data_IF_490388710923
#
_entry.id   IF_490388710923
#
_cell.length_a   1.000
_cell.length_b   1.000
_cell.length_c   1.000
_cell.angle_alpha   90.00
_cell.angle_beta   90.00
_cell.angle_gamma   90.00
#
_symmetry.space_group_name_H-M   'P 1'
#
loop_
_entity.id
_entity.type
_entity.pdbx_description
1 polymer ?
#
# COMPACT_ATOMS: atom_id res chain seq x y z
N UNK A 1 -25.08 12.23 -7.02
CA UNK A 1 -23.51 12.10 -7.13
C UNK A 1 -23.24 12.83 -7.53
N UNK A 2 -22.32 14.17 -7.94
CA UNK A 2 -21.68 14.57 -8.73
C UNK A 2 -20.31 14.08 -9.09
N UNK A 3 -20.14 14.94 -10.41
CA UNK A 3 -18.83 14.04 -11.13
C UNK A 3 -17.76 14.48 -9.96
N UNK A 4 -17.66 15.59 -9.30
CA UNK A 4 -16.82 15.50 -8.10
C UNK A 4 -16.79 14.76 -6.89
N UNK A 5 -17.97 14.35 -6.43
CA UNK A 5 -18.06 13.34 -5.33
C UNK A 5 -17.77 12.11 -5.94
N UNK A 6 -18.32 11.73 -6.93
CA UNK A 6 -17.90 10.44 -7.82
C UNK A 6 -16.26 10.31 -7.56
N UNK A 7 -15.56 11.83 -7.99
CA UNK A 7 -13.90 11.44 -8.03
C UNK A 7 -13.72 11.54 -6.87
N UNK A 8 -14.37 11.90 -5.47
CA UNK A 8 -13.92 11.84 -3.96
C UNK A 8 -14.33 10.57 -3.62
N UNK A 9 -15.05 10.52 -3.76
CA UNK A 9 -15.18 8.40 -3.55
C UNK A 9 -14.76 7.47 -4.35
N UNK A 10 -14.10 8.12 -5.37
CA UNK A 10 -13.10 7.10 -5.74
C UNK A 10 -11.35 7.34 -5.11
N UNK A 11 -11.15 8.58 -3.59
CA UNK A 11 -10.04 8.57 -3.24
C UNK A 11 -10.26 7.09 -2.34
N UNK A 12 -9.90 6.12 -3.09
CA UNK A 12 -10.09 4.91 -1.89
C UNK A 12 -8.93 4.98 -0.89
N UNK A 13 -9.83 5.33 0.54
CA UNK A 13 -8.65 4.84 1.50
C UNK A 13 -9.05 5.65 2.97
N UNK A 14 -9.73 7.16 2.88
CA UNK A 14 -10.70 7.64 3.22
C UNK A 14 -11.74 7.60 4.08
N UNK A 15 -12.29 7.04 3.33
CA UNK A 15 -13.60 6.74 4.23
C UNK A 15 -13.69 5.39 3.78
N UNK A 16 -15.18 4.93 4.39
CA UNK A 16 -15.34 3.17 5.15
C UNK A 16 -15.69 2.84 3.32
N UNK A 17 -16.32 3.09 2.48
CA UNK A 17 -17.04 3.09 0.91
C UNK A 17 -15.78 2.74 0.22
N UNK A 18 -14.79 3.75 0.64
CA UNK A 18 -13.58 2.95 -0.27
C UNK A 18 -12.57 1.95 0.06
N UNK A 19 -12.65 1.75 1.24
CA UNK A 19 -12.26 0.23 1.87
C UNK A 19 -13.19 -0.75 1.37
N UNK A 20 -14.40 -0.79 1.69
CA UNK A 20 -15.27 -1.39 1.27
C UNK A 20 -15.37 -2.10 0.21
N UNK A 21 -15.04 -1.14 -1.13
CA UNK A 21 -14.61 -1.43 -2.77
C UNK A 21 -13.61 -2.44 -2.59
N UNK A 22 -12.70 -2.39 -2.13
CA UNK A 22 -11.12 -2.88 -1.53
C UNK A 22 -11.74 -4.52 -1.16
N UNK A 23 -12.79 -4.72 -0.74
CA UNK A 23 -13.44 -6.63 -0.44
C UNK A 23 -13.72 -7.18 -1.89
N UNK A 24 -14.03 -6.96 -2.95
CA UNK A 24 -14.09 -7.72 -3.71
C UNK A 24 -13.14 -7.77 -4.69
N UNK A 25 -12.01 -6.94 -4.71
CA UNK A 25 -10.97 -6.85 -5.60
C UNK A 25 -9.44 -7.69 -5.45
N UNK A 26 -9.71 -8.64 -5.81
CA UNK A 26 -8.49 -9.73 -5.63
C UNK A 26 -8.80 -10.72 -4.29
N UNK A 27 -10.06 -11.98 -4.62
CA UNK A 27 -9.99 -11.95 -2.99
C UNK A 27 -8.76 -13.17 -2.72
N UNK A 28 -8.73 -13.34 -1.38
CA UNK A 28 -8.13 -14.33 -0.40
C UNK A 28 -8.81 -15.00 -0.99
N UNK A 29 -7.34 -16.55 -1.25
CA UNK A 29 -7.97 -17.71 -1.52
C UNK A 29 -8.07 -18.19 -3.25
N UNK A 30 -7.87 -17.32 -4.04
CA UNK A 30 -7.62 -17.00 -5.11
C UNK A 30 -6.11 -17.20 -5.63
N UNK A 31 -5.85 -17.72 -6.86
CA UNK A 31 -4.56 -17.76 -7.37
C UNK A 31 -4.44 -16.17 -7.94
N UNK A 32 -3.27 -15.58 -7.38
CA UNK A 32 -2.90 -14.10 -7.34
C UNK A 32 -2.58 -14.10 -9.34
N UNK A 33 -3.14 -12.89 -9.89
CA UNK A 33 -2.47 -11.97 -11.14
C UNK A 33 -1.07 -12.50 -11.22
N UNK A 34 -0.31 -13.27 -12.35
CA UNK A 34 0.93 -12.95 -12.45
C UNK A 34 1.28 -11.71 -13.21
N UNK A 35 2.73 -11.54 -12.93
CA UNK A 35 3.06 -10.37 -13.61
C UNK A 35 4.70 -10.37 -13.68
N UNK A 36 5.14 -9.50 -14.93
CA UNK A 36 6.76 -9.35 -14.84
C UNK A 36 7.26 -8.09 -14.69
N UNK A 37 8.57 -8.07 -13.77
CA UNK A 37 8.74 -6.19 -13.69
C UNK A 37 10.23 -6.39 -13.65
N UNK A 38 10.61 -5.15 -13.67
CA UNK A 38 12.14 -5.21 -14.07
C UNK A 38 13.00 -4.46 -12.55
N UNK A 39 13.78 -5.12 -11.84
CA UNK A 39 14.23 -4.93 -10.63
C UNK A 39 14.96 -3.69 -10.90
N UNK A 40 15.68 -3.06 -9.99
CA UNK A 40 16.62 -1.62 -10.18
C UNK A 40 17.66 -1.73 -10.94
N UNK A 41 18.06 -3.04 -10.99
CA UNK A 41 19.40 -3.67 -11.50
C UNK A 41 19.21 -4.42 -13.04
N UNK A 42 18.28 -4.01 -13.13
CA UNK A 42 17.51 -4.80 -14.75
C UNK A 42 17.03 -5.88 -14.87
N UNK A 43 17.81 -6.90 -13.77
CA UNK A 43 17.28 -8.27 -13.61
C UNK A 43 15.25 -8.28 -13.64
N UNK A 44 15.05 -9.26 -14.08
CA UNK A 44 13.68 -9.58 -14.16
C UNK A 44 13.19 -10.68 -12.85
N UNK A 45 11.71 -9.83 -12.12
CA UNK A 45 10.90 -10.17 -11.49
C UNK A 45 9.98 -10.87 -12.21
N UNK A 46 9.21 -12.07 -11.84
CA UNK A 46 7.93 -12.67 -12.53
C UNK A 46 7.39 -13.27 -11.26
N UNK A 47 6.23 -13.33 -10.52
CA UNK A 47 5.86 -13.67 -9.56
C UNK A 47 5.44 -15.07 -9.66
N UNK A 48 5.45 -15.86 -10.38
CA UNK A 48 5.09 -16.80 -10.87
C UNK A 48 6.20 -18.06 -10.80
N UNK A 49 7.56 -17.20 -10.37
CA UNK A 49 9.02 -17.89 -9.89
C UNK A 49 8.88 -18.09 -8.96
N UNK A 50 8.40 -17.54 -7.89
CA UNK A 50 8.37 -17.65 -6.33
C UNK A 50 7.53 -18.89 -6.17
N UNK A 51 6.54 -19.44 -6.96
CA UNK A 51 5.70 -20.97 -6.47
C UNK A 51 6.15 -22.04 -6.10
N UNK A 52 6.21 -22.69 -5.40
CA UNK A 52 6.78 -24.07 -4.87
C UNK A 52 8.01 -23.82 -3.71
N UNK A 53 8.75 -22.51 -3.72
CA UNK A 53 10.05 -22.08 -2.94
C UNK A 53 9.62 -20.90 -2.16
N UNK A 54 8.73 -20.03 -2.44
CA UNK A 54 8.99 -18.33 -1.00
C UNK A 54 7.37 -18.22 -1.40
N UNK A 55 6.93 -17.93 -0.30
CA UNK A 55 6.12 -16.89 -0.03
C UNK A 55 6.30 -15.17 -0.87
N UNK A 56 5.13 -14.30 -1.32
CA UNK A 56 5.59 -13.36 -1.40
C UNK A 56 4.92 -12.18 -0.66
N UNK A 57 5.39 -11.42 -0.45
CA UNK A 57 5.01 -10.09 0.40
C UNK A 57 5.48 -8.86 -0.78
N UNK A 58 3.99 -8.66 -1.49
CA UNK A 58 3.91 -7.20 -2.17
C UNK A 58 3.84 -6.26 -1.82
N UNK A 59 4.67 -5.05 -1.65
CA UNK A 59 4.36 -3.89 -0.83
C UNK A 59 4.33 -2.77 -1.97
N UNK A 60 2.89 -1.64 -2.13
CA UNK A 60 3.30 -1.25 -3.17
C UNK A 60 3.22 -0.12 -2.89
N UNK A 61 4.09 1.13 -2.91
CA UNK A 61 4.14 2.44 -2.90
C UNK A 61 4.78 3.12 -4.03
N UNK A 62 5.41 4.28 -3.80
CA UNK A 62 6.05 5.31 -3.95
C UNK A 62 7.00 6.28 -3.69
N UNK A 63 7.78 7.10 -3.91
CA UNK A 63 8.74 8.17 -3.54
C UNK A 63 7.78 9.22 -2.35
N UNK A 64 7.01 9.31 -3.01
CA UNK A 64 5.72 10.55 -2.70
C UNK A 64 4.94 10.22 -1.74
N UNK A 65 4.89 9.03 -1.48
CA UNK A 65 3.39 8.47 -0.81
C UNK A 65 3.97 8.60 0.93
N UNK A 66 3.77 9.24 1.82
CA UNK A 66 3.68 9.61 3.06
C UNK A 66 3.05 7.90 4.00
N UNK A 67 2.43 7.21 3.80
CA UNK A 67 2.11 5.81 3.96
C UNK A 67 3.45 5.15 4.03
N UNK A 68 4.17 4.71 2.74
CA UNK A 68 5.19 3.86 2.15
C UNK A 68 6.14 4.51 3.44
N UNK A 69 6.54 5.67 3.27
CA UNK A 69 7.59 6.16 3.94
C UNK A 69 7.46 5.77 5.87
N UNK A 70 5.79 6.03 5.81
CA UNK A 70 5.79 5.92 7.33
C UNK A 70 6.29 4.22 7.97
N UNK A 71 5.24 3.55 6.98
CA UNK A 71 5.85 1.90 7.41
C UNK A 71 7.00 1.72 7.21
N UNK A 72 8.07 2.39 6.17
CA UNK A 72 9.58 2.32 6.07
C UNK A 72 10.70 2.45 7.41
N UNK A 73 10.00 3.64 8.21
CA UNK A 73 10.75 4.40 8.86
C UNK A 73 10.42 4.34 10.47
N UNK A 74 8.56 4.22 10.52
CA UNK A 74 8.06 4.20 12.00
C UNK A 74 6.96 3.51 12.17
N UNK A 75 6.79 1.99 11.39
CA UNK A 75 5.89 1.25 11.49
C UNK A 75 6.55 0.95 12.79
N UNK A 76 5.61 0.16 13.26
CA UNK A 76 5.56 -0.68 14.69
C UNK A 76 5.48 -2.32 14.34
N UNK A 77 6.29 -3.06 14.10
CA UNK A 77 7.37 -2.70 13.30
C UNK A 77 7.44 -2.30 12.29
N UNK A 78 8.71 -1.61 11.61
CA UNK A 78 9.13 -0.95 10.43
C UNK A 78 9.16 -2.46 9.87
N UNK A 79 8.55 -2.13 8.37
CA UNK A 79 8.89 -3.03 6.93
C UNK A 79 10.55 -3.91 7.29
N UNK A 80 11.33 -3.07 7.25
CA UNK A 80 12.95 -3.36 7.16
C UNK A 80 13.18 -4.21 8.18
N UNK A 81 12.33 -4.35 9.40
CA UNK A 81 12.93 -5.11 10.87
C UNK A 81 11.65 -6.72 9.95
N UNK A 82 10.55 -6.33 9.82
CA UNK A 82 9.72 -7.80 8.96
C UNK A 82 10.40 -7.99 7.92
N UNK A 83 11.50 -7.65 6.63
CA UNK A 83 11.84 -8.37 6.26
C UNK A 83 13.46 -9.25 6.33
N UNK A 84 13.90 -8.71 7.57
CA UNK A 84 14.69 -9.53 7.83
C UNK A 84 14.06 -10.57 8.33
N UNK A 85 13.66 -10.66 9.30
CA UNK A 85 12.96 -12.07 10.53
C UNK A 85 12.15 -12.74 9.46
N UNK A 86 12.00 -12.27 8.36
CA UNK A 86 10.70 -12.88 7.88
C UNK A 86 11.37 -13.89 6.43
N UNK A 87 11.90 -13.47 5.84
CA UNK A 87 13.13 -13.99 4.62
C UNK A 87 14.03 -15.15 5.06
N UNK A 88 14.12 -15.53 6.77
CA UNK A 88 15.01 -16.55 7.16
C UNK A 88 13.65 -17.90 6.76
N UNK A 89 12.70 -17.05 6.69
CA UNK A 89 11.26 -18.00 6.84
C UNK A 89 10.38 -18.28 5.89
N UNK A 90 11.35 -18.16 4.74
CA UNK A 90 10.74 -18.57 2.84
C UNK A 90 9.42 -17.34 2.74
N UNK A 91 10.32 -16.24 3.27
CA UNK A 91 9.39 -14.68 2.76
C UNK A 91 9.90 -14.04 1.84
N UNK A 92 9.79 -13.77 0.40
CA UNK A 92 10.34 -12.68 -0.52
C UNK A 92 9.50 -11.09 -0.15
N UNK A 93 10.16 -10.16 0.24
CA UNK A 93 9.39 -9.01 0.15
C UNK A 93 10.36 -8.35 -1.18
N UNK A 94 8.95 -7.30 -1.84
CA UNK A 94 9.16 -6.94 -2.93
C UNK A 94 8.57 -4.94 -2.81
N UNK A 95 9.12 -4.33 -3.05
CA UNK A 95 8.20 -3.18 -3.20
C UNK A 95 7.99 -2.95 -4.67
N UNK A 96 6.84 -2.47 -5.10
CA UNK A 96 6.24 -2.54 -6.37
C UNK A 96 5.96 -1.06 -6.69
N UNK A 97 6.96 -0.50 -7.27
CA UNK A 97 6.81 1.32 -7.17
C UNK A 97 6.42 1.55 -8.56
N UNK A 98 5.33 2.26 -8.18
CA UNK A 98 4.27 3.07 -8.96
C UNK A 98 4.52 4.15 -9.26
N UNK A 99 3.21 5.07 -8.72
CA UNK A 99 2.82 6.55 -9.06
C UNK A 99 3.06 7.52 -7.44
N UNK A 100 3.70 8.30 -8.46
CA UNK A 100 3.56 9.40 -7.55
C UNK A 100 2.63 10.64 -6.92
N UNK A 101 1.87 9.87 -6.06
CA UNK A 101 0.54 10.59 -5.45
C UNK A 101 0.82 12.19 -5.33
N UNK A 102 1.81 12.24 -4.87
CA UNK A 102 2.21 13.45 -4.21
C UNK A 102 3.77 14.04 -5.32
N UNK A 103 3.52 14.14 -6.75
CA UNK A 103 4.39 15.03 -6.74
C UNK A 103 4.33 16.65 -6.66
N UNK A 104 6.01 16.60 -7.29
CA UNK A 104 6.11 18.54 -7.28
C UNK A 104 7.42 18.84 -8.07
N UNK A 105 7.46 19.67 -8.19
CA UNK A 105 8.75 20.11 -9.23
C UNK A 105 10.03 19.81 -8.86
N UNK A 106 10.53 19.18 -7.68
CA UNK A 106 11.27 17.63 -7.41
C UNK A 106 11.32 16.63 -7.43
N UNK A 107 10.19 16.35 -7.08
CA UNK A 107 9.81 14.96 -7.81
C UNK A 107 8.61 14.77 -8.32
N UNK A 108 8.37 15.42 -9.74
CA UNK A 108 7.15 15.07 -10.74
C UNK A 108 7.11 14.11 -11.10
N UNK A 109 5.87 13.95 -11.38
CA UNK A 109 5.31 12.78 -11.66
C UNK A 109 6.32 12.66 -13.20
N UNK A 110 6.24 11.02 -13.54
CA UNK A 110 7.13 10.30 -14.48
C UNK A 110 6.08 10.41 -15.59
N UNK A 111 6.86 10.80 -16.79
CA UNK A 111 6.19 10.43 -17.91
C UNK A 111 7.08 9.63 -19.00
N UNK A 112 8.00 9.09 -18.34
CA UNK A 112 8.98 8.23 -18.74
C UNK A 112 9.36 6.81 -17.87
N UNK A 113 9.73 5.55 -18.03
CA UNK A 113 10.48 4.59 -17.28
C UNK A 113 11.32 5.02 -16.90
N UNK A 114 12.18 5.66 -17.67
CA UNK A 114 13.70 6.21 -17.01
C UNK A 114 13.06 7.02 -15.84
N UNK A 115 12.63 7.90 -15.90
CA UNK A 115 12.32 9.03 -15.12
C UNK A 115 11.91 7.68 -13.47
N UNK A 116 10.93 7.63 -14.05
CA UNK A 116 10.04 6.17 -12.58
C UNK A 116 11.37 5.56 -12.19
N UNK A 117 12.15 4.83 -12.56
CA UNK A 117 13.60 4.28 -12.09
C UNK A 117 14.34 4.80 -11.55
N UNK A 118 14.32 6.12 -12.11
CA UNK A 118 15.20 7.61 -11.09
C UNK A 118 14.55 7.70 -10.02
N UNK A 119 13.18 7.87 -10.22
CA UNK A 119 12.97 8.19 -8.71
C UNK A 119 12.40 6.68 -7.29
N UNK A 120 12.51 5.85 -8.41
CA UNK A 120 12.31 4.19 -7.77
C UNK A 120 13.93 3.78 -6.81
N UNK A 121 15.38 4.39 -7.35
CA UNK A 121 16.32 4.72 -7.36
C UNK A 121 16.38 5.48 -5.96
N UNK A 122 15.98 6.59 -6.15
CA UNK A 122 15.95 7.51 -5.37
C UNK A 122 15.32 7.04 -3.56
N UNK A 123 14.17 6.40 -4.11
CA UNK A 123 13.42 6.11 -3.00
C UNK A 123 14.63 4.85 -2.11
N UNK A 124 14.66 3.98 -2.85
CA UNK A 124 16.02 3.09 -2.26
C UNK A 124 17.11 3.91 -1.38
N UNK A 125 17.48 4.78 -2.38
CA UNK A 125 18.70 4.90 -1.56
C UNK A 125 18.52 6.06 -0.35
N UNK A 126 17.85 7.12 -0.51
CA UNK A 126 17.37 8.23 0.48
C UNK A 126 16.45 7.51 1.64
N UNK A 127 15.79 6.65 1.43
CA UNK A 127 14.99 5.97 2.30
C UNK A 127 15.44 4.55 2.97
N UNK A 128 16.89 3.93 2.50
CA UNK A 128 17.30 2.76 2.85
C UNK A 128 16.89 1.23 2.69
N UNK A 129 15.58 1.62 1.38
CA UNK A 129 14.77 0.18 1.55
C UNK A 129 15.54 -0.64 1.74
N UNK A 130 15.34 -1.80 2.68
CA UNK A 130 16.15 -2.71 2.83
C UNK A 130 16.14 -4.21 1.67
N UNK A 131 14.78 -4.14 1.15
CA UNK A 131 14.16 -5.25 0.26
C UNK A 131 14.54 -4.89 -0.87
N UNK A 132 14.57 -5.77 -1.84
CA UNK A 132 14.41 -5.43 -3.53
C UNK A 132 12.72 -4.27 -3.81
N UNK A 133 13.39 -3.78 -5.30
CA UNK A 133 12.13 -3.04 -5.87
C UNK A 133 11.94 -3.62 -6.91
N UNK A 134 10.80 -3.81 -7.55
CA UNK A 134 10.44 -3.86 -9.14
C UNK A 134 9.53 -2.34 -9.56
N UNK A 135 9.78 -2.07 -10.41
CA UNK A 135 9.62 -0.84 -11.58
C UNK A 135 8.09 -1.24 -12.25
N UNK A 136 7.06 -0.99 -12.02
CA UNK A 136 5.88 -0.83 -12.80
C UNK A 136 6.01 -0.08 -14.13
N UNK A 137 5.89 -0.41 -15.33
CA UNK A 137 5.89 0.39 -16.34
C UNK A 137 5.11 1.50 -16.38
N UNK A 138 5.33 2.92 -17.06
CA UNK A 138 4.55 3.86 -17.32
C UNK A 138 3.01 4.03 -17.10
N UNK A 139 2.50 2.83 -17.85
CA UNK A 139 1.04 2.51 -18.14
C UNK A 139 0.56 2.20 -16.91
N UNK A 140 1.25 1.79 -15.80
CA UNK A 140 0.74 1.14 -14.60
C UNK A 140 -0.10 -0.01 -14.57
N UNK A 141 0.51 -0.93 -15.54
CA UNK A 141 -0.23 -2.14 -15.70
C UNK A 141 -0.29 -2.89 -14.76
N UNK A 142 0.80 -3.04 -13.73
CA UNK A 142 0.69 -3.95 -12.46
C UNK A 142 -0.26 -3.33 -11.14
N UNK A 143 -0.16 -2.11 -11.37
CA UNK A 143 -0.84 -1.00 -10.60
C UNK A 143 -2.74 -1.61 -10.72
N UNK A 144 -2.91 -1.59 -12.01
CA UNK A 144 -4.17 -1.54 -12.30
C UNK A 144 -4.67 -3.01 -12.54
N UNK A 145 -3.87 -4.31 -12.70
CA UNK A 145 -4.23 -5.36 -12.42
C UNK A 145 -4.33 -5.96 -10.60
N UNK A 146 -3.54 -4.79 -10.03
CA UNK A 146 -3.83 -5.32 -8.23
C UNK A 146 -5.05 -4.05 -7.76
N UNK A 147 -5.61 -3.47 -8.42
CA UNK A 147 -7.14 -2.28 -8.54
C UNK A 147 -6.47 -1.01 -7.56
N UNK A 148 -5.70 -0.45 -8.77
CA UNK A 148 -5.15 0.67 -8.41
C UNK A 148 -5.14 1.72 -7.12
N UNK A 149 -5.06 1.12 -6.13
CA UNK A 149 -4.83 1.64 -4.71
C UNK A 149 -3.17 1.95 -4.73
N UNK A 150 -3.18 3.04 -3.18
CA UNK A 150 -1.88 3.90 -3.27
C UNK A 150 -1.08 2.90 -2.88
N UNK A 151 -1.02 2.10 -1.97
CA UNK A 151 -0.01 1.35 -0.89
C UNK A 151 -0.50 0.19 -0.42
N UNK A 152 -1.49 -0.86 -0.84
CA UNK A 152 -1.55 -1.87 -0.59
C UNK A 152 -0.43 -2.82 -0.53
N UNK A 153 -1.06 -3.96 0.04
CA UNK A 153 -0.11 -5.31 0.54
C UNK A 153 -1.10 -6.48 0.03
N UNK A 154 -0.28 -7.26 -0.61
CA UNK A 154 -0.59 -8.31 -0.54
C UNK A 154 0.69 -9.84 0.09
N UNK A 155 0.16 -10.74 0.51
CA UNK A 155 0.93 -11.78 0.65
C UNK A 155 0.29 -12.90 -0.28
N UNK A 156 1.18 -13.44 -1.11
CA UNK A 156 0.98 -14.47 -2.25
C UNK A 156 2.13 -15.88 -1.51
N UNK A 157 1.00 -17.11 -0.86
CA UNK A 157 1.65 -18.01 -0.65
C UNK A 157 2.47 -18.89 -1.61
N UNK A 158 3.31 -19.71 -1.22
CA UNK A 158 3.97 -21.25 -1.89
C UNK A 158 3.18 -21.42 -3.26
N UNK A 159 1.52 -21.90 -2.67
CA UNK A 159 1.12 -22.19 -4.01
C UNK A 159 0.72 -21.42 -4.78
N UNK A 160 1.01 -19.65 -4.58
CA UNK A 160 0.82 -19.10 -5.72
C UNK A 160 -0.97 -18.17 -5.42
N UNK A 161 -1.27 -19.02 -4.53
CA UNK A 161 -2.38 -18.44 -4.06
C UNK A 161 -2.60 -16.64 -2.95
N UNK A 162 -3.77 -15.91 -3.33
CA UNK A 162 -3.54 -14.54 -2.11
C UNK A 162 -3.95 -15.31 -1.12
N UNK A 163 -3.08 -15.29 0.08
CA UNK A 163 -3.10 -15.78 1.23
C UNK A 163 -3.74 -14.51 2.34
N UNK A 164 -3.09 -13.40 1.81
CA UNK A 164 -3.80 -11.78 2.51
C UNK A 164 -3.56 -10.58 1.79
N UNK A 165 -4.36 -9.74 2.00
CA UNK A 165 -4.67 -8.49 1.50
C UNK A 165 -4.94 -7.38 2.34
N UNK A 166 -4.37 -6.17 1.85
CA UNK A 166 -4.59 -4.95 2.65
C UNK A 166 -4.89 -3.94 1.69
N UNK A 167 -5.86 -2.78 2.12
CA UNK A 167 -5.67 -2.02 0.90
C UNK A 167 -4.98 -0.32 1.53
N UNK A 168 -4.27 -0.80 2.85
CA UNK A 168 -3.28 -0.10 3.25
C UNK A 168 -2.09 -1.15 4.17
N UNK A 169 -1.05 -1.05 3.51
CA UNK A 169 0.06 -1.22 4.31
C UNK A 169 -0.21 -0.98 5.84
N UNK A 170 0.15 -2.10 6.30
CA UNK A 170 -0.07 -1.92 7.85
C UNK A 170 0.97 -2.85 8.40
N UNK A 171 1.99 -2.40 9.16
CA UNK A 171 3.15 -3.55 9.55
C UNK A 171 2.59 -4.48 10.86
N UNK A 172 2.38 -3.83 11.72
CA UNK A 172 1.49 -4.61 13.19
C UNK A 172 0.42 -5.56 12.07
N UNK A 173 -0.19 -5.22 11.50
CA UNK A 173 -1.30 -6.17 10.90
C UNK A 173 -0.18 -7.55 9.80
N UNK A 174 0.47 -7.15 9.21
CA UNK A 174 1.62 -7.90 8.39
C UNK A 174 2.29 -8.93 9.14
N UNK A 175 2.50 -8.22 10.40
CA UNK A 175 3.60 -9.13 11.35
C UNK A 175 2.61 -10.23 12.08
N UNK A 176 1.70 -10.30 12.26
CA UNK A 176 0.44 -11.22 12.77
C UNK A 176 0.28 -11.76 11.58
N UNK A 177 -0.09 -11.61 10.62
CA UNK A 177 -0.33 -12.54 9.52
C UNK A 177 1.00 -13.10 8.83
N UNK A 178 2.19 -12.66 9.01
CA UNK A 178 3.05 -13.39 8.62
C UNK A 178 3.84 -14.72 9.68
N UNK A 179 3.34 -14.60 10.74
CA UNK A 179 3.62 -15.24 11.99
C UNK A 179 2.71 -16.39 11.91
N UNK A 180 1.38 -16.14 11.81
CA UNK A 180 0.26 -16.69 11.40
C UNK A 180 0.73 -17.82 10.59
N UNK A 181 0.84 -17.46 9.18
CA UNK A 181 1.61 -18.03 8.21
C UNK A 181 2.56 -19.17 8.46
N UNK A 182 3.67 -18.93 8.80
CA UNK A 182 4.71 -19.40 9.75
C UNK A 182 4.48 -20.92 10.40
N UNK A 183 3.57 -20.43 11.38
CA UNK A 183 3.02 -21.53 12.25
C UNK A 183 1.84 -22.51 11.93
N UNK A 184 1.29 -21.89 10.41
CA UNK A 184 0.43 -22.94 9.42
C UNK A 184 1.56 -23.96 8.55
N UNK A 185 2.35 -23.47 8.63
CA UNK A 185 3.45 -24.02 7.21
C UNK A 185 3.78 -24.92 8.75
N UNK A 186 4.44 -24.55 9.57
CA UNK A 186 5.30 -25.38 10.62
C UNK A 186 4.33 -26.79 11.23
N UNK A 187 3.21 -26.65 11.55
CA UNK A 187 1.96 -27.69 11.59
C UNK A 187 2.17 -28.51 10.52
N UNK A 188 1.83 -27.94 9.27
CA UNK A 188 1.23 -28.70 8.14
C UNK A 188 2.80 -29.55 7.68
N UNK A 189 3.62 -29.33 8.16
CA UNK A 189 4.81 -29.98 7.80
C UNK A 189 5.49 -31.18 8.62
N UNK A 190 4.48 -30.92 9.99
CA UNK A 190 4.26 -31.74 11.15
C UNK A 190 3.24 -32.85 10.98
N UNK A 191 2.32 -32.74 10.09
CA UNK A 191 1.40 -33.46 9.78
C UNK A 191 0.10 -32.86 11.01
N UNK A 192 0.03 -32.16 11.75
CA UNK A 192 -0.74 -31.63 12.42
C UNK A 192 -2.00 -31.20 11.95
N UNK A 193 -3.06 -31.59 12.71
CA UNK A 193 -4.88 -30.94 12.23
C UNK A 193 -4.75 -29.42 12.28
N UNK A 194 -4.58 -28.90 10.69
CA UNK A 194 -4.90 -27.40 10.98
C UNK A 194 -5.78 -27.33 10.67
N UNK A 195 -6.90 -26.07 11.17
CA UNK A 195 -8.02 -25.73 10.62
C UNK A 195 -8.08 -24.09 10.49
N UNK A 196 -8.47 -23.93 8.89
CA UNK A 196 -8.26 -22.94 7.96
C UNK A 196 -9.11 -21.69 8.72
N UNK A 197 -9.05 -20.36 8.77
CA UNK A 197 -9.33 -19.60 9.20
C UNK A 197 -9.65 -18.43 8.05
N UNK A 198 -10.63 -17.68 8.18
CA UNK A 198 -10.76 -16.64 7.47
C UNK A 198 -11.43 -15.44 8.59
N UNK A 199 -11.02 -14.25 7.90
CA UNK A 199 -11.42 -12.96 9.35
C UNK A 199 -11.26 -12.03 8.48
N UNK A 200 -12.14 -11.03 8.22
CA UNK A 200 -12.08 -9.88 7.74
C UNK A 200 -12.06 -8.40 8.38
N UNK A 201 -11.50 -7.93 8.32
CA UNK A 201 -10.74 -6.59 9.40
C UNK A 201 -11.10 -5.07 8.73
N UNK A 202 -12.25 -4.14 9.29
CA UNK A 202 -12.56 -2.62 9.07
C UNK A 202 -11.86 -2.07 9.84
N UNK A 203 -10.85 -1.57 10.31
CA UNK A 203 -10.01 -0.53 10.88
C UNK A 203 -9.28 0.75 10.86
N UNK A 204 -8.96 1.60 11.16
CA UNK A 204 -8.75 3.01 11.23
C UNK A 204 -6.76 2.80 10.83
N UNK A 205 -6.43 3.49 9.93
CA UNK A 205 -4.66 3.74 10.26
C UNK A 205 -4.48 4.75 10.44
N UNK A 206 -3.83 5.09 11.90
CA UNK A 206 -3.33 6.28 11.54
C UNK A 206 -2.49 7.03 10.57
N UNK A 207 -2.27 8.65 10.52
CA UNK A 207 -1.59 8.82 9.66
C UNK A 207 -0.22 9.57 10.60
N UNK A 208 1.21 9.07 9.75
CA UNK A 208 2.23 9.93 11.04
C UNK A 208 2.44 11.65 10.12
N UNK A 209 1.61 12.36 10.46
CA UNK A 209 1.69 13.88 10.26
C UNK A 209 3.13 14.73 9.84
N UNK A 210 4.10 14.41 10.75
CA UNK A 210 5.60 14.62 10.64
C UNK A 210 5.98 14.28 9.22
N UNK A 211 6.24 12.56 9.14
CA UNK A 211 6.95 12.31 7.95
C UNK A 211 5.88 12.58 6.96
N UNK A 212 4.26 12.51 7.01
CA UNK A 212 3.71 12.77 5.44
C UNK A 212 4.14 14.80 5.35
N UNK A 213 4.58 15.59 5.99
CA UNK A 213 4.45 16.43 5.93
C UNK A 213 6.21 16.99 5.10
N UNK A 214 6.77 15.87 5.61
CA UNK A 214 8.37 15.95 5.44
C UNK A 214 8.54 15.09 3.91
N UNK A 215 7.37 14.50 3.60
CA UNK A 215 7.54 13.90 1.82
C UNK A 215 6.82 15.15 1.19
N UNK A 216 5.71 15.49 1.38
CA UNK A 216 5.31 16.82 0.27
C UNK A 216 6.37 17.54 0.34
N UNK A 217 7.64 18.05 1.28
CA UNK A 217 8.35 19.31 1.25
C UNK A 217 9.79 19.01 0.39
N UNK A 218 9.79 17.45 0.78
CA UNK A 218 10.70 17.01 -0.73
C UNK A 218 10.57 16.94 -1.95
N UNK A 219 8.95 16.59 -2.12
CA UNK A 219 8.67 17.03 -3.49
C UNK A 219 8.61 18.29 -4.01
N UNK A 220 8.22 18.94 -3.21
CA UNK A 220 8.47 20.46 -3.69
C UNK A 220 7.03 21.60 -2.92
N UNK A 221 7.76 22.55 -3.34
CA UNK A 221 6.93 23.49 -2.79
C UNK A 221 5.08 23.45 -3.31
N UNK A 222 4.94 22.85 -4.82
CA UNK A 222 4.07 22.94 -5.57
C UNK A 222 2.84 21.73 -4.59
N UNK A 223 3.73 20.50 -4.17
CA UNK A 223 2.96 19.66 -3.31
C UNK A 223 2.76 19.80 -1.78
N UNK A 224 3.97 20.46 -1.36
CA UNK A 224 3.00 21.31 0.03
C UNK A 224 1.35 22.35 -0.22
N UNK A 225 1.78 22.77 -1.24
CA UNK A 225 0.77 24.09 -1.63
C UNK A 225 -0.81 23.23 -1.86
N UNK A 226 -0.61 22.10 -2.72
CA UNK A 226 -1.68 21.26 -3.17
C UNK A 226 -2.08 20.37 -1.47
N UNK A 227 -1.09 19.83 -0.98
CA UNK A 227 -1.89 19.04 0.03
C UNK A 227 -2.44 20.03 1.10
N UNK A 228 -1.64 21.41 1.46
CA UNK A 228 -2.25 22.25 2.41
C UNK A 228 -3.83 22.65 1.99
N UNK A 229 -4.49 23.31 0.75
CA UNK A 229 -5.51 23.20 -0.20
C UNK A 229 -6.34 22.27 0.35
N UNK A 230 -5.82 20.56 0.07
CA UNK A 230 -6.99 19.64 -0.02
C UNK A 230 -6.63 19.44 1.66
N UNK A 231 -6.26 19.82 2.32
CA UNK A 231 -6.51 19.57 3.85
C UNK A 231 -7.74 20.82 4.60
N UNK A 232 -7.67 22.64 4.09
CA UNK A 232 -8.20 23.44 4.25
C UNK A 232 -9.63 23.06 3.50
N UNK A 233 -10.09 22.34 2.17
CA UNK A 233 -10.95 21.77 1.94
C UNK A 233 -11.84 20.74 2.86
N UNK A 234 -11.13 20.05 3.69
CA UNK A 234 -11.95 19.05 4.60
C UNK A 234 -12.22 19.55 5.67
N UNK A 235 -11.20 20.60 6.45
CA UNK A 235 -11.84 21.43 7.34
C UNK A 235 -13.39 21.98 7.01
N UNK A 236 -12.98 23.24 6.22
CA UNK A 236 -14.46 23.57 5.46
C UNK A 236 -15.75 22.75 5.44
N UNK A 237 -15.57 21.63 4.94
CA UNK A 237 -16.67 20.48 5.24
C UNK A 237 -17.20 19.87 6.21
N UNK A 238 -16.20 19.72 7.16
CA UNK A 238 -16.77 19.32 8.17
C UNK A 238 -17.34 20.31 9.25
N UNK A 239 -16.80 21.49 9.16
CA UNK A 239 -17.46 22.70 9.59
C UNK A 239 -18.61 22.91 9.32
N UNK A 240 -19.15 22.75 7.54
CA UNK A 240 -20.64 22.85 7.07
C UNK A 240 -21.59 21.77 7.31
N UNK A 241 -21.21 20.16 7.84
CA UNK A 241 -21.58 18.94 8.11
C UNK A 241 -21.89 19.74 9.38
N UNK A 242 -21.09 19.95 10.58
CA UNK A 242 -21.58 20.30 11.87
C UNK A 242 -22.50 21.14 11.68
N UNK A 243 -22.47 22.29 11.00
CA UNK A 243 -23.34 23.19 10.89
C UNK A 243 -24.63 22.86 10.13
N UNK A 244 -25.24 21.74 9.16
CA UNK A 244 -26.14 21.32 8.52
C UNK A 244 -26.74 20.59 9.73
N UNK A 245 -25.75 19.51 10.92
CA UNK A 245 -26.56 18.72 11.85
C UNK A 245 -27.22 19.47 13.22
N UNK A 246 -26.53 20.87 13.51
CA UNK A 246 -27.08 21.84 14.04
C UNK A 246 -28.36 22.66 14.11
N UNK A 247 -28.67 22.59 12.86
CA UNK A 247 -29.48 23.09 12.02
C UNK A 247 -30.46 22.59 12.06
N UNK A 248 -30.53 20.54 11.65
CA UNK A 248 -31.35 19.63 11.38
C UNK A 248 -31.68 18.74 12.80
N UNK A 249 -31.33 19.33 14.08
CA UNK A 249 -31.63 19.30 15.74
C UNK A 249 -32.40 20.76 16.09
N UNK A 250 -32.61 21.45 15.49
CA UNK A 250 -33.37 22.92 15.57
C UNK A 250 -34.70 22.54 15.05
N UNK A 251 -35.21 21.68 14.68
CA UNK A 251 -36.62 21.77 13.98
C UNK A 251 -37.32 20.72 14.43
N UNK A 252 -37.28 20.32 15.70
CA UNK A 252 -38.01 19.11 16.46
C UNK A 252 -38.46 20.01 17.73
N UNK A 253 -38.33 21.02 18.27
CA UNK A 253 -38.97 21.20 19.70
C UNK A 253 -39.47 22.41 19.09
#
# INVERSE_FOLDING_TARGET
MNKMEQTLANYMGHHVDGALRFRNEIAVGTEAPDFKLPFLDGRMFRLSDYRGNSNVVLVFGSFTCGSTITQLRAGNPPLGSLYRRFRRKGFEFVLVYSVEMHSGEHVPRPTTDEQRFNNAQRLKKEEKVPFPIIVDGIGNEVRRLYHNLTNPTFIIDRDGVVAYKSSWTWATDLEQVLTELVACEGAKAKNEMVRMCYSEKLVGLTRNGKISAQVHRRAGPQAVRTFEASYRKRERRADRLSSDQSRAGCRDL
#
